data_IF_914161482790
#
_entry.id   IF_914161482790
#
_cell.length_a   1.000
_cell.length_b   1.000
_cell.length_c   1.000
_cell.angle_alpha   90.00
_cell.angle_beta   90.00
_cell.angle_gamma   90.00
#
_symmetry.space_group_name_H-M   'P 1'
#
loop_
_entity.id
_entity.type
_entity.pdbx_description
1 polymer ?
#
# COMPACT_ATOMS: atom_id res chain seq x y z
N UNK A 1 11.33 -26.53 -1.00
CA UNK A 1 10.24 -25.51 -0.76
C UNK A 1 10.75 -24.30 -0.22
N UNK A 2 10.05 -23.39 -0.57
CA UNK A 2 10.47 -22.18 -0.22
C UNK A 2 10.51 -21.66 0.93
N UNK A 3 11.24 -20.73 1.33
CA UNK A 3 11.43 -20.34 3.29
C UNK A 3 11.15 -18.79 2.71
N UNK A 4 10.11 -18.41 2.69
CA UNK A 4 9.68 -17.00 2.49
C UNK A 4 10.13 -16.52 3.97
N UNK A 5 10.26 -15.61 4.23
CA UNK A 5 10.52 -15.49 5.96
C UNK A 5 9.10 -14.25 6.24
N UNK A 6 8.41 -14.55 7.48
CA UNK A 6 7.64 -13.93 7.83
C UNK A 6 7.05 -12.56 6.75
N UNK A 7 8.03 -11.68 7.59
CA UNK A 7 7.87 -10.19 6.86
C UNK A 7 7.48 -10.15 5.69
N UNK A 8 8.31 -10.71 4.83
CA UNK A 8 8.24 -10.87 2.99
C UNK A 8 7.23 -11.57 2.73
N UNK A 9 6.39 -12.30 3.87
CA UNK A 9 5.04 -12.57 3.61
C UNK A 9 3.98 -11.48 3.45
N UNK A 10 4.34 -10.89 4.99
CA UNK A 10 3.37 -9.78 5.28
C UNK A 10 3.73 -8.72 4.34
N UNK A 11 4.63 -8.49 4.00
CA UNK A 11 4.50 -7.16 2.43
C UNK A 11 4.03 -7.84 1.18
N UNK A 12 4.19 -9.09 0.72
CA UNK A 12 3.37 -9.52 -0.21
C UNK A 12 2.06 -9.48 -0.23
N UNK A 13 1.42 -9.19 1.45
CA UNK A 13 0.03 -9.47 1.66
C UNK A 13 -0.71 -7.79 1.54
N UNK A 14 0.21 -6.99 2.29
CA UNK A 14 0.14 -5.49 2.15
C UNK A 14 -0.07 -5.14 0.45
N UNK A 15 0.74 -5.71 -0.44
CA UNK A 15 0.84 -4.95 -1.50
C UNK A 15 -0.25 -5.65 -2.16
N UNK A 16 -0.51 -6.76 -2.15
CA UNK A 16 -1.97 -7.74 -2.93
C UNK A 16 -2.95 -6.63 -2.43
N UNK A 17 -3.47 -6.31 -1.18
CA UNK A 17 -4.52 -5.56 -0.39
C UNK A 17 -4.48 -4.39 -1.46
N UNK A 18 -3.67 -3.63 -1.41
CA UNK A 18 -3.24 -2.43 -2.40
C UNK A 18 -3.67 -2.17 -3.76
N UNK A 19 -2.86 -3.22 -4.27
CA UNK A 19 -3.03 -3.23 -5.92
C UNK A 19 -4.18 -3.94 -5.99
N UNK A 20 -5.04 -4.48 -5.22
CA UNK A 20 -6.52 -4.67 -5.86
C UNK A 20 -7.67 -3.13 -6.08
N UNK A 21 -7.19 -2.21 -5.48
CA UNK A 21 -7.54 -1.24 -5.37
C UNK A 21 -7.93 -0.73 -6.42
N UNK A 22 -8.93 0.42 -6.54
CA UNK A 22 -9.49 0.79 -8.22
C UNK A 22 -8.21 2.06 -8.10
N UNK A 23 -7.47 2.65 -9.41
CA UNK A 23 -7.14 3.36 -9.46
C UNK A 23 -5.57 3.18 -9.51
N UNK A 24 -5.52 2.35 -8.85
CA UNK A 24 -3.91 1.72 -8.34
C UNK A 24 -3.52 0.96 -9.83
N UNK A 25 -2.13 1.62 -10.00
CA UNK A 25 -1.80 1.06 -11.12
C UNK A 25 -0.64 -0.01 -11.04
N UNK A 26 0.39 0.29 -9.71
CA UNK A 26 1.52 -0.15 -9.15
C UNK A 26 1.80 -0.21 -7.43
N UNK A 27 2.69 -0.62 -7.04
CA UNK A 27 3.28 -0.41 -6.09
C UNK A 27 4.89 -0.39 -6.42
N UNK A 28 5.56 1.06 -5.49
CA UNK A 28 6.93 0.57 -6.25
C UNK A 28 7.62 0.50 -4.57
N UNK A 29 6.95 0.85 -4.09
CA UNK A 29 7.90 0.68 -2.12
C UNK A 29 7.15 0.31 -1.22
N UNK A 30 6.96 -0.48 -0.44
CA UNK A 30 6.52 -0.74 0.78
C UNK A 30 7.53 -0.98 1.93
N UNK A 31 7.15 0.06 2.89
CA UNK A 31 8.34 -0.38 4.31
C UNK A 31 6.98 -0.29 5.14
N UNK A 32 7.28 -1.58 5.96
CA UNK A 32 6.57 -2.39 7.27
C UNK A 32 7.43 -2.03 8.61
N UNK A 33 6.46 -1.25 9.24
CA UNK A 33 7.09 -0.84 10.81
C UNK A 33 6.86 -1.90 11.95
N UNK A 34 6.72 -2.51 12.84
CA UNK A 34 6.31 -3.42 13.73
C UNK A 34 6.43 -2.80 14.99
N UNK A 35 5.34 -2.80 15.52
CA UNK A 35 5.19 -1.80 17.27
C UNK A 35 4.30 -2.40 17.78
N UNK A 36 4.70 -2.76 19.27
CA UNK A 36 4.30 -4.00 19.70
C UNK A 36 2.86 -5.22 18.95
N UNK A 37 1.65 -5.34 19.09
CA UNK A 37 1.33 -5.89 18.03
C UNK A 37 0.76 -5.54 17.14
N UNK A 38 0.76 -4.55 16.47
CA UNK A 38 0.28 -3.61 15.48
C UNK A 38 1.58 -3.39 14.44
N UNK A 39 1.30 -2.82 13.18
CA UNK A 39 1.90 -2.63 12.15
C UNK A 39 1.75 -1.52 11.50
N UNK A 40 2.72 -0.26 11.42
CA UNK A 40 2.67 0.57 10.37
C UNK A 40 3.04 0.64 9.47
N UNK A 41 2.59 1.18 8.31
CA UNK A 41 2.82 0.95 6.57
C UNK A 41 3.27 2.37 6.36
N UNK A 42 4.37 2.28 5.28
CA UNK A 42 4.66 2.91 4.67
C UNK A 42 4.86 2.68 3.25
N UNK A 43 3.79 2.81 2.25
CA UNK A 43 3.39 2.50 1.12
C UNK A 43 3.93 3.25 -0.13
N UNK A 44 4.22 3.19 -1.25
CA UNK A 44 4.17 4.36 -2.25
C UNK A 44 3.46 3.46 -3.49
N UNK A 45 2.15 4.31 -3.98
CA UNK A 45 1.14 3.50 -4.63
C UNK A 45 1.65 4.65 -5.88
N UNK A 46 1.13 4.08 -7.18
CA UNK A 46 1.75 4.61 -8.53
C UNK A 46 0.10 4.61 -8.99
N UNK A 47 0.04 6.01 -9.79
CA UNK A 47 -1.42 5.96 -10.16
C UNK A 47 -1.14 6.88 -11.35
N UNK A 48 -1.93 6.83 -12.66
CA UNK A 48 -2.28 7.47 -13.56
C UNK A 48 -1.29 9.05 -13.85
N UNK A 49 -0.37 9.32 -14.55
CA UNK A 49 0.40 10.36 -14.40
C UNK A 49 -0.45 11.39 -14.80
N UNK A 50 -2.31 11.02 -15.11
CA UNK A 50 -2.70 12.62 -15.45
C UNK A 50 -3.53 12.46 -14.65
N UNK A 51 -3.57 11.89 -13.57
CA UNK A 51 -4.61 11.85 -11.82
C UNK A 51 -4.54 13.44 -11.37
N UNK A 52 -6.09 13.70 -11.13
CA UNK A 52 -5.45 14.98 -10.77
C UNK A 52 -4.98 15.30 -9.18
N UNK A 53 -4.86 16.15 -8.45
CA UNK A 53 -4.31 15.62 -7.00
C UNK A 53 -5.41 15.26 -6.48
N UNK A 54 -6.58 15.73 -6.53
CA UNK A 54 -7.64 15.27 -5.80
C UNK A 54 -8.22 13.97 -6.13
N UNK A 55 -8.05 13.45 -7.34
CA UNK A 55 -8.45 11.84 -7.77
C UNK A 55 -7.01 11.23 -6.95
N UNK A 56 -6.08 11.44 -6.93
CA UNK A 56 -4.59 11.17 -6.07
C UNK A 56 -5.29 10.67 -4.43
N UNK A 57 -5.83 11.76 -3.88
CA UNK A 57 -6.32 11.92 -2.59
C UNK A 57 -6.63 11.18 -2.05
N UNK A 58 -7.68 11.16 -3.31
CA UNK A 58 -9.06 9.74 -3.31
C UNK A 58 -8.67 8.36 -2.74
N UNK A 59 -7.82 7.97 -3.93
CA UNK A 59 -7.56 6.86 -3.86
C UNK A 59 -6.40 6.80 -2.96
N UNK A 60 -5.70 7.60 -2.18
CA UNK A 60 -4.69 7.45 -0.91
C UNK A 60 -5.63 7.03 -0.08
N UNK A 61 -6.48 8.02 0.32
CA UNK A 61 -7.60 7.40 1.16
C UNK A 61 -8.44 5.99 1.14
N UNK A 62 -8.56 5.86 0.30
CA UNK A 62 -9.15 4.65 0.10
C UNK A 62 -8.45 3.38 0.33
N UNK A 63 -7.29 3.17 -0.22
CA UNK A 63 -6.12 2.72 0.29
C UNK A 63 -5.82 2.16 1.45
N UNK A 64 -4.94 3.28 2.30
CA UNK A 64 -5.26 3.70 3.29
C UNK A 64 -6.36 3.18 4.32
N UNK A 65 -8.20 3.24 4.37
CA UNK A 65 -8.88 2.70 4.89
C UNK A 65 -9.02 1.02 5.10
N UNK A 66 -8.58 0.88 3.33
CA UNK A 66 -8.36 -0.67 3.18
C UNK A 66 -7.51 -1.46 3.93
N UNK A 67 -6.21 -1.33 3.96
CA UNK A 67 -5.05 -1.54 4.77
C UNK A 67 -5.57 -1.84 6.33
N UNK A 68 -6.18 -0.06 6.65
CA UNK A 68 -6.62 -0.05 7.73
C UNK A 68 -7.65 -1.13 8.92
N UNK A 69 -8.32 -1.82 7.96
CA UNK A 69 -9.69 -2.31 7.77
C UNK A 69 -9.84 -4.32 7.55
N UNK A 70 -8.26 -4.08 7.26
CA UNK A 70 -7.89 -5.41 6.81
C UNK A 70 -7.57 -6.48 8.08
N UNK A 71 -7.44 -7.21 8.01
CA UNK A 71 -7.33 -8.45 9.19
C UNK A 71 -5.67 -8.39 9.44
N UNK A 72 -4.94 -7.57 8.72
CA UNK A 72 -3.41 -7.54 8.94
C UNK A 72 -2.88 -6.88 10.23
N UNK A 73 -3.97 -5.83 11.22
CA UNK A 73 -3.10 -6.02 12.28
C UNK A 73 -2.50 -4.39 11.99
N UNK A 74 -2.96 -3.68 11.22
CA UNK A 74 -2.13 -2.27 10.25
C UNK A 74 -2.76 -1.35 11.00
N UNK A 75 -2.04 -0.40 12.24
CA UNK A 75 -2.76 0.21 13.08
C UNK A 75 -2.65 1.87 11.77
N UNK A 76 -1.96 2.06 11.33
CA UNK A 76 -1.86 2.99 10.52
C UNK A 76 -0.96 2.85 9.12
N UNK A 77 -1.60 3.68 7.83
CA UNK A 77 -0.70 3.55 6.78
C UNK A 77 -0.60 4.90 5.95
N UNK A 78 0.64 5.08 5.85
CA UNK A 78 1.28 6.75 5.11
C UNK A 78 1.04 5.80 3.54
N UNK A 79 0.48 6.62 2.74
CA UNK A 79 0.33 6.57 1.23
C UNK A 79 0.62 7.55 0.50
N UNK A 80 2.08 7.24 -0.22
CA UNK A 80 2.12 8.52 -1.04
C UNK A 80 2.18 8.06 -2.43
N UNK A 81 1.42 9.12 -3.37
CA UNK A 81 0.96 9.31 -4.54
C UNK A 81 2.15 9.35 -5.20
N UNK A 82 2.67 8.73 -6.21
CA UNK A 82 3.37 8.77 -7.11
C UNK A 82 2.51 8.27 -8.65
N UNK A 83 2.99 9.00 -9.71
CA UNK A 83 2.82 8.73 -10.98
C UNK A 83 3.59 7.34 -11.88
N UNK A 84 2.39 6.66 -12.33
CA UNK A 84 2.94 5.32 -12.65
C UNK A 84 4.13 5.68 -13.95
N UNK A 85 5.26 5.44 -14.38
CA UNK A 85 6.32 5.68 -15.02
C UNK A 85 5.60 5.32 -16.25
N UNK A 86 6.32 6.41 -17.09
CA UNK A 86 5.66 6.14 -18.55
C UNK A 86 7.30 5.62 -19.42
N UNK A 87 6.44 4.10 -19.98
CA UNK A 87 6.98 3.37 -21.11
C UNK A 87 8.40 3.75 -21.64
#
# INVERSE_FOLDING_TARGET
>A
MSHTRPHQQFDEQVRRVASNMTGVMGIEKCRIRKSGLSYFVDIHVEVKGEATVREGHEIAGRVRSRLCESNLRIADAHVHIEPYPDP
#
